data_IF_645281447290
#
_entry.id   IF_645281447290
#
_cell.length_a   1.000
_cell.length_b   1.000
_cell.length_c   1.000
_cell.angle_alpha   90.00
_cell.angle_beta   90.00
_cell.angle_gamma   90.00
#
_symmetry.space_group_name_H-M   'P 1'
#
loop_
_entity.id
_entity.type
_entity.pdbx_description
1 polymer ?
#
# COMPACT_ATOMS: atom_id res chain seq x y z
N UNK A 1 12.03 4.35 -23.81
CA UNK A 1 11.33 4.40 -22.07
C UNK A 1 12.48 3.70 -21.09
N UNK A 2 12.06 4.69 -20.13
CA UNK A 2 13.01 4.43 -18.75
C UNK A 2 12.53 2.98 -18.62
N UNK A 3 13.03 2.05 -17.68
CA UNK A 3 12.38 0.95 -17.14
C UNK A 3 12.37 1.21 -15.76
N UNK A 4 11.07 1.53 -14.23
CA UNK A 4 11.27 1.72 -13.73
C UNK A 4 12.11 1.00 -12.76
N UNK A 5 12.66 1.11 -11.54
CA UNK A 5 12.90 0.25 -10.55
C UNK A 5 11.86 -0.02 -9.83
N UNK A 6 12.03 -1.45 -8.47
CA UNK A 6 11.14 -1.93 -7.57
C UNK A 6 10.57 -0.32 -6.68
N UNK A 7 11.51 0.25 -6.75
CA UNK A 7 11.56 1.20 -5.45
C UNK A 7 10.83 2.51 -5.89
N UNK A 8 10.69 2.37 -7.38
CA UNK A 8 10.43 3.65 -7.95
C UNK A 8 8.64 2.78 -7.93
N UNK A 9 8.60 1.43 -8.64
CA UNK A 9 7.28 1.14 -8.39
C UNK A 9 6.61 1.38 -7.01
N UNK A 10 7.44 0.99 -6.14
CA UNK A 10 6.57 0.93 -4.62
C UNK A 10 6.45 2.26 -4.55
N UNK A 11 6.98 3.42 -4.75
CA UNK A 11 6.87 5.10 -4.65
C UNK A 11 5.21 5.55 -5.06
N UNK A 12 5.58 4.58 -6.20
CA UNK A 12 3.93 5.35 -7.20
C UNK A 12 3.02 4.57 -7.30
N UNK A 13 3.24 3.39 -6.17
CA UNK A 13 1.64 2.51 -5.71
C UNK A 13 1.06 3.43 -4.28
N UNK A 14 2.45 3.87 -4.00
CA UNK A 14 2.24 4.49 -2.25
C UNK A 14 1.32 5.91 -2.85
N UNK A 15 1.50 6.35 -3.28
CA UNK A 15 1.01 7.79 -4.15
C UNK A 15 -0.21 7.44 -4.88
N UNK A 16 0.01 6.27 -5.67
CA UNK A 16 -1.53 6.37 -6.22
C UNK A 16 -2.61 6.10 -5.30
N UNK A 17 -2.35 4.82 -4.13
CA UNK A 17 -3.23 4.88 -2.66
C UNK A 17 -3.43 6.10 -2.00
N UNK A 18 -3.28 7.17 -2.17
CA UNK A 18 -2.80 7.98 -1.98
C UNK A 18 -4.43 9.14 -2.27
N UNK A 19 -3.68 9.34 -3.48
CA UNK A 19 -4.84 9.39 -4.70
C UNK A 19 -5.95 8.69 -4.22
N UNK A 20 -5.93 7.57 -4.26
CA UNK A 20 -7.23 7.23 -4.60
C UNK A 20 -8.12 7.35 -2.71
N UNK A 21 -7.57 6.99 -1.93
CA UNK A 21 -8.44 7.17 -0.46
C UNK A 21 -8.48 8.88 -0.72
N UNK A 22 -7.68 9.60 -0.77
CA UNK A 22 -7.89 11.10 -1.35
C UNK A 22 -9.13 11.22 -1.97
N UNK A 23 -9.82 10.89 -3.04
CA UNK A 23 -10.72 10.86 -3.56
C UNK A 23 -11.93 10.38 -3.15
N UNK A 24 -12.10 9.21 -1.77
CA UNK A 24 -13.13 8.96 -1.11
C UNK A 24 -13.30 9.24 -0.19
N UNK A 25 -12.76 10.54 0.11
CA UNK A 25 -12.86 11.41 1.33
C UNK A 25 -12.34 11.15 2.48
N UNK A 26 -11.04 10.16 2.48
CA UNK A 26 -10.15 9.83 3.61
C UNK A 26 -9.26 10.98 3.89
N UNK A 27 -8.81 11.06 4.87
CA UNK A 27 -7.79 12.11 5.24
C UNK A 27 -6.17 11.16 5.67
N UNK A 28 -4.90 11.55 4.71
CA UNK A 28 -4.33 10.36 4.49
C UNK A 28 -2.98 11.12 4.78
N UNK A 29 -2.45 9.92 5.98
CA UNK A 29 -0.80 10.62 6.07
C UNK A 29 0.29 9.31 6.10
N UNK A 30 1.16 10.07 5.31
CA UNK A 30 2.57 8.57 4.89
C UNK A 30 3.41 8.51 6.44
N UNK A 31 3.58 7.20 6.46
CA UNK A 31 4.54 6.81 7.43
C UNK A 31 5.95 7.89 7.30
N UNK A 32 7.04 8.33 8.19
CA UNK A 32 7.88 8.70 8.07
C UNK A 32 9.12 7.87 8.43
N UNK A 33 8.94 6.36 8.91
CA UNK A 33 9.91 5.70 9.47
C UNK A 33 9.94 4.30 8.62
N UNK A 34 11.54 4.52 8.01
CA UNK A 34 11.70 3.11 7.20
C UNK A 34 11.23 1.64 8.20
N UNK A 35 11.00 2.26 9.31
CA UNK A 35 10.74 1.00 10.34
C UNK A 35 9.37 0.92 10.79
N UNK A 36 8.57 1.84 10.42
CA UNK A 36 7.19 1.87 10.26
C UNK A 36 6.47 0.59 10.33
N UNK A 37 5.50 0.13 10.49
CA UNK A 37 4.92 -1.40 10.65
C UNK A 37 3.67 -0.93 9.72
N UNK A 38 3.31 0.04 8.89
CA UNK A 38 2.31 0.22 8.35
C UNK A 38 3.05 1.85 7.21
N UNK A 39 2.38 1.77 6.09
CA UNK A 39 3.03 2.72 4.84
C UNK A 39 1.83 4.03 5.29
N UNK A 40 0.66 3.92 5.12
CA UNK A 40 -0.34 5.13 5.25
C UNK A 40 -1.28 4.53 6.72
N UNK A 41 -1.57 5.73 7.03
CA UNK A 41 -2.75 6.14 8.14
C UNK A 41 -3.84 7.07 7.78
N UNK A 42 -5.02 6.14 7.20
CA UNK A 42 -6.18 6.87 6.31
C UNK A 42 -7.59 7.02 7.19
N UNK A 43 -7.66 7.87 7.93
CA UNK A 43 -8.34 8.32 8.50
C UNK A 43 -10.11 9.05 7.87
N UNK A 44 -11.11 7.90 8.08
CA UNK A 44 -12.86 8.13 7.69
C UNK A 44 -13.24 9.30 7.83
N UNK A 45 -14.11 10.20 6.85
CA UNK A 45 -14.77 11.44 7.82
C UNK A 45 -15.57 10.64 8.92
N UNK A 46 -15.95 9.37 9.41
CA UNK A 46 -16.99 8.78 10.45
C UNK A 46 -15.81 9.17 11.96
N UNK A 47 -14.63 8.79 11.60
CA UNK A 47 -13.33 9.16 12.22
C UNK A 47 -12.76 7.64 12.67
N UNK A 48 -13.05 6.97 12.11
CA UNK A 48 -12.36 5.18 11.94
C UNK A 48 -10.98 5.59 11.09
N UNK A 49 -10.06 4.60 11.72
CA UNK A 49 -8.96 5.15 11.61
C UNK A 49 -8.50 3.45 10.72
N UNK A 50 -7.61 3.69 9.68
CA UNK A 50 -6.94 2.45 9.04
C UNK A 50 -5.48 2.39 8.98
N UNK A 51 -4.79 1.53 9.39
CA UNK A 51 -3.53 1.67 9.39
C UNK A 51 -2.96 0.75 7.63
N UNK A 52 -2.27 1.02 6.73
CA UNK A 52 -2.50 0.34 5.72
C UNK A 52 -0.86 0.57 5.62
N UNK A 53 -0.92 -1.31 4.77
CA UNK A 53 0.63 -1.30 4.24
C UNK A 53 0.40 -2.08 2.61
N UNK A 54 0.88 -0.60 1.82
CA UNK A 54 0.78 -0.85 0.13
C UNK A 54 1.68 -1.80 -0.70
N UNK A 55 0.91 -2.25 -1.18
CA UNK A 55 1.93 -3.36 -2.15
C UNK A 55 1.82 -3.24 -3.44
N UNK A 56 2.30 -3.43 -4.51
CA UNK A 56 1.68 -3.34 -5.95
C UNK A 56 1.48 -4.82 -6.59
N UNK A 57 0.39 -4.78 -7.21
CA UNK A 57 -0.20 -5.89 -7.67
C UNK A 57 1.18 -6.25 -8.53
N UNK A 58 1.33 -7.62 -8.42
CA UNK A 58 2.51 -8.10 -9.37
C UNK A 58 1.64 -8.88 -10.62
N UNK A 59 2.51 -8.44 -11.86
CA UNK A 59 2.15 -8.82 -13.24
C UNK A 59 3.27 -9.91 -14.10
N UNK A 60 3.58 -11.06 -13.23
CA UNK A 60 4.06 -12.02 -13.33
C UNK A 60 3.83 -12.96 -14.25
N UNK A 61 3.51 -12.86 -15.23
CA UNK A 61 2.81 -13.97 -16.17
C UNK A 61 3.27 -15.39 -16.32
N UNK A 62 4.50 -15.64 -15.80
CA UNK A 62 5.42 -16.95 -16.20
C UNK A 62 5.41 -18.03 -15.53
N UNK A 63 5.01 -17.62 -13.65
CA UNK A 63 4.81 -17.94 -13.16
C UNK A 63 3.61 -18.36 -12.52
N UNK A 64 2.78 -18.93 -12.50
CA UNK A 64 1.20 -19.26 -11.65
C UNK A 64 1.63 -19.07 -10.09
N UNK A 65 2.45 -18.54 -9.98
CA UNK A 65 3.15 -18.21 -8.71
C UNK A 65 1.91 -17.38 -7.59
N UNK A 66 0.95 -17.70 -6.94
CA UNK A 66 0.49 -16.90 -6.20
C UNK A 66 1.39 -16.05 -4.88
N UNK A 67 1.53 -15.05 -5.13
CA UNK A 67 2.34 -14.49 -4.34
C UNK A 67 2.26 -14.21 -2.95
N UNK A 68 1.60 -15.19 -2.32
CA UNK A 68 1.41 -14.77 -0.97
C UNK A 68 2.09 -13.76 0.11
N UNK A 69 1.13 -12.73 -0.67
CA UNK A 69 1.45 -10.95 0.22
C UNK A 69 0.65 -11.39 1.64
N UNK A 70 1.61 -11.95 2.58
CA UNK A 70 1.29 -12.01 4.31
C UNK A 70 1.35 -10.28 5.22
N UNK A 71 0.88 -9.70 5.54
CA UNK A 71 1.17 -9.24 7.14
C UNK A 71 1.97 -10.18 8.02
N UNK A 72 3.23 -9.42 8.71
CA UNK A 72 3.38 -9.64 9.49
C UNK A 72 2.54 -10.25 10.79
N UNK A 73 3.27 -10.96 11.46
CA UNK A 73 2.37 -10.86 12.91
C UNK A 73 1.85 -9.61 13.95
N UNK A 74 3.52 -8.78 14.12
CA UNK A 74 3.12 -7.35 14.51
C UNK A 74 2.27 -6.48 13.62
N UNK A 75 2.27 -6.52 12.00
CA UNK A 75 1.22 -6.32 11.28
C UNK A 75 -0.15 -6.26 12.22
N UNK A 76 -0.14 -7.58 11.60
CA UNK A 76 -1.42 -7.87 12.78
C UNK A 76 -2.03 -7.93 13.76
N UNK A 77 -1.20 -7.76 14.94
CA UNK A 77 -1.45 -7.18 16.22
C UNK A 77 -1.70 -5.62 16.43
N UNK A 78 -1.25 -5.05 15.45
CA UNK A 78 -1.75 -3.77 15.15
C UNK A 78 -2.71 -3.15 14.31
N UNK A 79 -3.38 -4.10 13.80
CA UNK A 79 -4.44 -4.11 13.06
C UNK A 79 -4.10 -3.57 11.54
N UNK A 80 -3.44 -3.47 11.25
CA UNK A 80 -2.73 -2.88 9.74
C UNK A 80 -3.72 -4.27 8.73
N UNK A 81 -3.75 -3.75 7.84
CA UNK A 81 -4.84 -3.47 6.04
C UNK A 81 -4.04 -3.78 5.37
N UNK A 82 -3.52 -4.97 4.71
CA UNK A 82 -3.13 -5.17 2.91
C UNK A 82 -3.63 -3.94 2.01
N UNK A 83 -3.19 -3.42 1.30
CA UNK A 83 -3.94 -2.15 0.12
C UNK A 83 -3.37 -2.74 -0.85
N UNK A 84 -3.66 -3.18 -2.12
CA UNK A 84 -2.94 -3.93 -3.38
C UNK A 84 -3.25 -2.73 -3.89
N UNK A 85 -2.37 -2.03 -4.64
CA UNK A 85 -2.67 -0.99 -6.05
C UNK A 85 -1.92 -1.72 -7.33
N UNK A 86 -3.00 -1.92 -8.24
CA UNK A 86 -2.88 -2.60 -9.51
C UNK A 86 -2.35 -0.70 -10.35
N UNK A 87 -1.37 -1.22 -10.72
CA UNK A 87 -0.34 -0.12 -11.54
C UNK A 87 -0.85 -0.54 -12.99
N UNK A 88 -1.36 0.23 -13.75
CA UNK A 88 -1.85 -0.35 -15.37
C UNK A 88 -0.64 0.11 -15.88
N UNK A 89 1.03 -0.20 -16.01
CA UNK A 89 1.99 0.05 -17.00
C UNK A 89 2.49 -0.88 -17.62
#
# INVERSE_FOLDING_TARGET
MTKLSKTEIGTISEHQAIINLTKKGYMVAKSCSPQCSFDLVAVHPNGKIKLLDIKTKSFRKKNNYKINRCLTEKQKQLGVKLLIVDLKI
#
